data_IF_572236572647
#
_entry.id   IF_572236572647
#
_cell.length_a   1.000
_cell.length_b   1.000
_cell.length_c   1.000
_cell.angle_alpha   90.00
_cell.angle_beta   90.00
_cell.angle_gamma   90.00
#
_symmetry.space_group_name_H-M   'P 1'
#
loop_
_entity.id
_entity.type
_entity.pdbx_description
1 polymer ?
#
# COMPACT_ATOMS: atom_id res chain seq x y z
N UNK A 1 22.55 -12.77 -17.71
CA UNK A 1 21.09 -12.41 -17.62
C UNK A 1 21.01 -13.07 -18.92
N UNK A 2 19.90 -14.14 -18.92
CA UNK A 2 19.28 -14.60 -20.53
C UNK A 2 18.39 -14.33 -20.80
N UNK A 3 18.41 -14.02 -22.01
CA UNK A 3 17.38 -13.62 -22.93
C UNK A 3 16.34 -13.83 -23.45
N UNK A 4 15.72 -15.29 -22.35
CA UNK A 4 14.67 -15.90 -21.96
C UNK A 4 13.76 -14.88 -21.02
N UNK A 5 14.33 -14.53 -19.97
CA UNK A 5 13.43 -13.83 -18.82
C UNK A 5 12.72 -12.50 -19.34
N UNK A 6 13.23 -11.87 -20.80
CA UNK A 6 12.33 -10.44 -21.01
C UNK A 6 11.03 -10.78 -21.78
N UNK A 7 11.01 -12.00 -22.64
CA UNK A 7 9.88 -12.24 -23.29
C UNK A 7 9.02 -12.99 -21.93
N UNK A 8 9.64 -13.71 -21.37
CA UNK A 8 8.31 -14.13 -19.94
C UNK A 8 7.67 -12.83 -18.95
N UNK A 9 8.25 -12.17 -18.81
CA UNK A 9 7.45 -11.02 -18.17
C UNK A 9 6.69 -10.36 -19.16
N UNK A 10 7.14 -9.59 -20.30
CA UNK A 10 5.91 -9.19 -21.23
C UNK A 10 5.01 -9.87 -21.30
N UNK A 11 4.62 -11.15 -21.77
CA UNK A 11 3.54 -12.23 -21.23
C UNK A 11 3.18 -12.56 -20.26
N UNK A 12 3.65 -12.49 -19.32
CA UNK A 12 3.03 -12.00 -18.05
C UNK A 12 2.39 -10.81 -17.41
N UNK A 13 2.77 -10.04 -18.35
CA UNK A 13 1.96 -8.87 -17.85
C UNK A 13 0.91 -8.73 -18.71
N UNK A 14 0.85 -8.94 -19.89
CA UNK A 14 -0.09 -9.39 -21.11
C UNK A 14 -1.03 -10.35 -20.64
N UNK A 15 -1.11 -11.21 -19.63
CA UNK A 15 -1.72 -12.35 -19.51
C UNK A 15 -2.70 -11.59 -17.92
N UNK A 16 -1.75 -11.04 -17.28
CA UNK A 16 -2.44 -10.47 -15.97
C UNK A 16 -3.47 -9.27 -16.70
N UNK A 17 -2.71 -8.66 -17.60
CA UNK A 17 -3.93 -7.49 -18.21
C UNK A 17 -4.69 -7.90 -18.76
N UNK A 18 -4.94 -8.84 -19.32
CA UNK A 18 -6.15 -9.88 -20.07
C UNK A 18 -7.38 -10.41 -19.23
N UNK A 19 -6.78 -10.99 -17.78
CA UNK A 19 -7.33 -11.35 -16.96
C UNK A 19 -8.17 -10.60 -16.19
N UNK A 20 -7.65 -9.11 -16.24
CA UNK A 20 -8.19 -8.45 -15.55
C UNK A 20 -9.67 -7.00 -16.32
N UNK A 21 -8.79 -7.07 -17.43
CA UNK A 21 -10.27 -6.71 -18.65
C UNK A 21 -11.41 -7.69 -19.11
N UNK A 22 -11.19 -8.64 -18.42
CA UNK A 22 -12.01 -9.90 -18.66
C UNK A 22 -12.65 -9.86 -17.55
N UNK A 23 -12.29 -9.70 -15.87
CA UNK A 23 -12.99 -9.35 -15.00
C UNK A 23 -13.75 -8.31 -15.10
N UNK A 24 -13.15 -7.30 -15.76
CA UNK A 24 -13.75 -5.97 -15.89
C UNK A 24 -14.59 -5.48 -16.87
N UNK A 25 -15.08 -6.86 -17.66
CA UNK A 25 -16.08 -6.82 -18.32
C UNK A 25 -17.29 -6.98 -17.95
N UNK A 26 -17.40 -7.31 -16.70
CA UNK A 26 -18.42 -7.83 -15.61
C UNK A 26 -18.84 -6.03 -14.90
N UNK A 27 -18.20 -5.93 -14.27
CA UNK A 27 -18.07 -4.96 -14.03
C UNK A 27 -16.86 -3.98 -13.93
N UNK A 28 -16.89 -2.45 -13.54
CA UNK A 28 -16.00 -1.53 -13.10
C UNK A 28 -14.65 -2.15 -11.99
N UNK A 29 -13.18 -2.58 -12.23
CA UNK A 29 -12.70 -2.83 -11.26
C UNK A 29 -11.49 -1.66 -10.62
N UNK A 30 -11.62 -1.97 -9.15
CA UNK A 30 -10.52 -1.01 -8.87
C UNK A 30 -9.34 -1.89 -7.70
N UNK A 31 -8.19 -1.81 -8.26
CA UNK A 31 -7.33 -3.00 -7.61
C UNK A 31 -6.38 -2.34 -6.70
N UNK A 32 -6.84 -2.74 -5.54
CA UNK A 32 -6.02 -1.76 -4.10
C UNK A 32 -4.82 -2.85 -4.27
N UNK A 33 -3.49 -1.70 -4.08
CA UNK A 33 -2.50 -2.87 -3.44
C UNK A 33 -1.89 -1.90 -1.84
N UNK A 34 -2.06 -2.44 -1.01
CA UNK A 34 -1.19 -2.02 0.02
C UNK A 34 0.32 -2.28 0.48
N UNK A 35 0.68 -1.11 0.87
CA UNK A 35 2.36 -1.15 1.18
C UNK A 35 2.98 -1.77 -0.28
N UNK A 36 2.78 -0.97 -1.24
CA UNK A 36 3.57 -1.51 -2.48
C UNK A 36 5.47 -1.37 -2.66
N UNK A 37 5.62 -0.97 -1.82
CA UNK A 37 6.98 -0.23 -1.31
C UNK A 37 8.02 -2.40 -0.96
N UNK A 38 6.78 -2.94 -0.94
CA UNK A 38 7.30 -3.99 -0.14
C UNK A 38 7.33 -5.38 -1.27
N UNK A 39 6.42 -5.11 -2.51
CA UNK A 39 6.46 -5.80 -3.67
C UNK A 39 8.24 -5.59 -4.30
N UNK A 40 8.38 -6.96 -4.89
CA UNK A 40 9.72 -7.33 -5.64
C UNK A 40 9.70 -6.58 -7.17
N UNK A 41 10.78 -6.44 -7.35
CA UNK A 41 10.92 -5.49 -8.76
C UNK A 41 10.13 -5.75 -9.87
N UNK A 42 10.47 -7.30 -10.11
CA UNK A 42 9.15 -7.42 -11.72
C UNK A 42 7.40 -7.46 -11.35
N UNK A 43 7.28 -7.90 -10.04
CA UNK A 43 5.81 -7.64 -9.95
C UNK A 43 5.60 -5.71 -9.67
N UNK A 44 6.46 -5.06 -9.53
CA UNK A 44 6.12 -3.73 -10.12
C UNK A 44 6.47 -3.30 -11.35
N UNK A 45 7.44 -4.01 -12.13
CA UNK A 45 7.52 -3.65 -13.80
C UNK A 45 5.93 -4.18 -14.39
N UNK A 46 5.42 -5.49 -13.55
CA UNK A 46 4.26 -6.05 -13.91
C UNK A 46 2.97 -4.47 -13.65
N UNK A 47 3.10 -4.32 -12.79
CA UNK A 47 1.89 -3.53 -12.26
C UNK A 47 1.91 -1.94 -12.80
N UNK A 48 3.25 -1.90 -13.23
CA UNK A 48 4.20 -0.44 -13.92
C UNK A 48 3.19 -0.65 -15.38
N UNK A 49 3.44 -2.24 -16.17
CA UNK A 49 2.92 -2.25 -17.67
C UNK A 49 1.49 -1.99 -17.25
N UNK A 50 0.54 -2.32 -16.85
CA UNK A 50 -0.86 -2.40 -16.74
C UNK A 50 -1.14 -1.03 -16.28
N UNK A 51 -0.91 -0.18 -15.31
CA UNK A 51 -0.99 0.86 -15.42
C UNK A 51 -0.94 1.79 -16.41
N UNK A 52 0.00 1.29 -17.45
CA UNK A 52 0.12 2.02 -18.35
C UNK A 52 -0.54 2.28 -19.29
N UNK A 53 -1.42 1.02 -19.40
CA UNK A 53 -2.63 0.16 -20.30
C UNK A 53 -3.98 0.29 -19.71
N UNK A 54 -4.23 0.89 -18.90
CA UNK A 54 -5.73 1.20 -18.49
C UNK A 54 -6.70 2.47 -18.77
N UNK A 55 -6.32 3.11 -19.52
CA UNK A 55 -7.13 4.89 -20.88
C UNK A 55 -7.97 3.66 -21.52
N UNK A 56 -7.91 2.62 -21.55
CA UNK A 56 -8.94 1.67 -22.64
C UNK A 56 -10.00 0.93 -21.78
N UNK A 57 -9.72 0.48 -20.49
CA UNK A 57 -10.04 -0.93 -19.63
C UNK A 57 -11.23 -0.01 -18.27
N UNK A 58 -11.82 -0.39 -17.98
CA UNK A 58 -12.74 0.06 -16.59
C UNK A 58 -11.71 -0.52 -15.43
N UNK A 59 -10.55 -0.14 -15.58
CA UNK A 59 -10.20 -0.44 -14.11
C UNK A 59 -9.17 0.59 -13.59
N UNK A 60 -9.51 0.51 -12.56
CA UNK A 60 -8.33 1.57 -11.38
C UNK A 60 -7.34 0.95 -10.25
N UNK A 61 -6.30 1.56 -10.30
CA UNK A 61 -5.51 1.16 -9.68
C UNK A 61 -4.88 2.26 -8.40
N UNK A 62 -5.22 1.54 -7.00
CA UNK A 62 -4.80 2.26 -6.01
C UNK A 62 -3.79 2.02 -5.29
N UNK A 63 -2.84 1.83 -4.65
CA UNK A 63 -1.55 1.70 -4.03
C UNK A 63 -1.28 2.48 -3.32
N UNK A 64 -1.00 2.27 -1.92
CA UNK A 64 -0.19 3.01 -0.56
C UNK A 64 1.13 2.54 -0.99
N UNK A 65 2.00 3.71 -0.28
CA UNK A 65 3.89 3.10 -0.18
C UNK A 65 4.16 3.94 0.37
N UNK A 66 5.62 3.92 1.07
CA UNK A 66 6.14 5.16 1.50
C UNK A 66 6.79 6.40 0.45
N UNK A 67 6.37 7.81 0.97
CA UNK A 67 6.79 8.47 0.06
C UNK A 67 8.87 8.22 -0.36
N UNK A 68 9.46 8.18 0.08
CA UNK A 68 10.93 7.15 -0.46
C UNK A 68 10.93 6.55 -1.66
N UNK A 69 9.76 5.05 -1.46
CA UNK A 69 9.99 4.85 -2.61
C UNK A 69 9.24 5.04 -3.75
N UNK A 70 7.78 5.88 -3.53
CA UNK A 70 6.90 6.76 -4.62
C UNK A 70 8.24 7.56 -5.92
N UNK A 71 8.96 7.94 -5.61
CA UNK A 71 9.93 8.58 -6.55
C UNK A 71 10.86 7.51 -7.59
N UNK A 72 10.23 5.65 -7.13
CA UNK A 72 10.85 4.80 -8.37
C UNK A 72 10.05 4.53 -9.15
N UNK A 73 8.75 5.30 -9.01
CA UNK A 73 7.65 4.83 -9.92
C UNK A 73 7.45 6.12 -11.16
N UNK A 74 8.24 5.23 -12.00
CA UNK A 74 8.13 6.45 -13.86
C UNK A 74 6.71 6.15 -14.22
N UNK A 75 5.47 6.70 -13.00
CA UNK A 75 4.23 6.83 -13.92
C UNK A 75 3.61 8.54 -13.77
N UNK A 76 3.09 8.30 -14.86
CA UNK A 76 1.90 9.91 -14.56
C UNK A 76 0.99 9.61 -13.56
N UNK A 77 0.80 9.17 -12.46
CA UNK A 77 -0.19 8.75 -10.96
C UNK A 77 -0.41 9.82 -10.68
N UNK A 78 -1.35 9.96 -10.31
CA UNK A 78 -2.01 11.49 -9.43
C UNK A 78 -1.44 10.66 -8.09
N UNK A 79 -0.82 11.54 -7.29
CA UNK A 79 -0.30 11.28 -5.85
C UNK A 79 -1.13 11.90 -4.61
N UNK A 80 -1.14 11.25 -3.64
CA UNK A 80 -1.83 11.78 -2.68
C UNK A 80 -1.49 11.64 -1.49
N UNK A 81 -0.64 12.92 -0.59
CA UNK A 81 0.01 12.58 0.66
C UNK A 81 -0.76 12.37 1.48
N UNK A 82 -0.86 10.97 2.64
CA UNK A 82 -1.65 10.63 3.32
C UNK A 82 -0.99 11.43 4.73
N UNK A 83 -1.16 12.61 5.48
CA UNK A 83 -0.65 12.62 6.74
C UNK A 83 -1.23 12.22 7.83
N UNK A 84 -0.09 12.27 8.57
CA UNK A 84 -0.88 11.46 10.06
C UNK A 84 -2.42 12.35 10.49
N UNK A 85 -3.20 11.57 11.19
CA UNK A 85 -4.09 12.00 12.12
C UNK A 85 -3.96 13.07 12.76
N UNK A 86 -4.94 13.92 13.03
CA UNK A 86 -4.73 15.06 14.44
C UNK A 86 -4.94 14.63 15.29
N UNK A 87 -4.48 14.72 16.76
CA UNK A 87 -4.72 13.92 18.03
C UNK A 87 -5.70 14.04 18.29
N UNK A 88 -6.64 14.82 17.72
CA UNK A 88 -7.85 14.56 18.06
C UNK A 88 -9.11 13.53 17.86
N UNK A 89 -9.06 13.62 16.07
CA UNK A 89 -9.37 12.15 15.45
C UNK A 89 -8.89 11.39 15.79
N UNK A 90 -7.47 11.14 16.05
CA UNK A 90 -6.74 10.03 16.30
C UNK A 90 -7.46 8.81 17.82
N UNK A 91 -7.50 10.12 19.07
CA UNK A 91 -8.51 9.69 20.00
C UNK A 91 -9.75 9.16 20.05
N UNK A 92 -10.65 9.88 19.05
CA UNK A 92 -12.09 9.81 18.12
C UNK A 92 -11.65 8.59 18.30
N UNK A 93 -11.18 8.05 17.09
CA UNK A 93 -10.83 6.61 16.23
C UNK A 93 -10.41 6.07 17.51
N UNK A 94 -9.49 6.13 18.12
CA UNK A 94 -9.28 4.95 19.34
C UNK A 94 -10.68 4.56 20.43
N UNK A 95 -11.23 5.41 20.91
CA UNK A 95 -12.23 5.29 21.43
C UNK A 95 -12.92 4.36 21.06
N UNK A 96 -13.29 4.52 19.95
CA UNK A 96 -14.52 3.95 18.89
C UNK A 96 -14.18 2.35 18.81
N UNK A 97 -12.94 2.64 18.15
CA UNK A 97 -12.56 1.07 17.63
C UNK A 97 -11.78 0.01 18.80
N UNK A 98 -11.69 1.02 19.90
CA UNK A 98 -10.84 -0.05 21.07
C UNK A 98 -11.43 0.73 21.98
N UNK A 99 -12.49 0.95 22.74
CA UNK A 99 -13.18 1.67 24.01
C UNK A 99 -12.53 0.96 25.60
N UNK A 100 -11.70 -0.43 25.45
CA UNK A 100 -10.80 -0.61 26.40
C UNK A 100 -9.36 -0.54 26.68
N UNK A 101 -9.26 0.74 25.87
CA UNK A 101 -7.72 1.26 26.17
C UNK A 101 -7.52 2.21 27.16
N UNK A 102 -7.13 2.20 28.18
CA UNK A 102 -6.46 3.08 29.05
C UNK A 102 -6.10 4.30 28.60
N UNK A 103 -6.59 5.29 29.23
CA UNK A 103 -6.35 6.72 29.02
C UNK A 103 -4.97 7.04 28.67
N UNK A 104 -4.14 6.32 29.77
CA UNK A 104 -2.47 6.70 29.45
C UNK A 104 -2.38 5.95 28.02
N UNK A 105 -2.96 4.54 27.59
CA UNK A 105 -2.40 4.33 26.67
C UNK A 105 -3.39 5.20 25.04
N UNK A 106 -4.15 5.90 25.46
CA UNK A 106 -4.84 6.68 24.23
C UNK A 106 -4.09 8.00 24.28
N UNK A 107 -3.67 8.72 25.49
CA UNK A 107 -2.75 9.74 25.62
C UNK A 107 -1.39 10.03 24.94
N UNK A 108 -0.27 8.47 24.81
CA UNK A 108 -0.04 8.51 23.78
C UNK A 108 -0.01 7.99 22.17
N UNK A 109 -0.53 9.56 21.63
CA UNK A 109 -0.04 9.20 20.54
C UNK A 109 0.83 8.79 19.81
N UNK A 110 0.73 8.11 18.88
CA UNK A 110 2.38 7.59 18.45
C UNK A 110 3.25 8.73 18.06
N UNK A 111 4.06 8.79 19.24
CA UNK A 111 5.37 9.56 19.05
C UNK A 111 5.91 9.91 17.64
N UNK A 112 5.75 11.24 16.91
CA UNK A 112 6.01 11.00 15.33
C UNK A 112 7.73 10.87 15.04
N UNK A 113 7.75 9.54 15.01
CA UNK A 113 9.59 9.01 14.92
C UNK A 113 9.25 9.24 12.97
N UNK A 114 10.04 10.10 13.02
CA UNK A 114 10.21 10.48 11.82
C UNK A 114 11.37 9.44 11.08
N UNK A 115 11.14 8.39 10.67
CA UNK A 115 11.46 6.97 10.50
C UNK A 115 11.36 6.08 11.93
N UNK A 116 11.41 4.80 11.13
CA UNK A 116 11.71 3.86 11.96
C UNK A 116 10.53 2.88 12.82
N UNK A 117 10.82 1.84 12.11
CA UNK A 117 10.19 0.50 13.45
C UNK A 117 9.44 0.90 14.74
N UNK A 118 8.50 0.21 14.86
CA UNK A 118 7.79 0.21 16.32
C UNK A 118 8.63 -0.54 17.14
N UNK A 119 8.93 -0.54 18.46
CA UNK A 119 9.26 -0.86 19.10
C UNK A 119 8.64 -1.02 20.57
N UNK A 120 7.73 -1.80 20.70
CA UNK A 120 6.69 -2.54 21.94
C UNK A 120 7.62 -2.49 22.83
N UNK A 121 8.16 -1.33 24.07
CA UNK A 121 8.27 -2.14 25.07
C UNK A 121 7.38 -2.37 25.90
N UNK A 122 7.35 -4.06 26.18
CA UNK A 122 6.52 -4.12 27.31
C UNK A 122 7.46 -4.55 28.49
N UNK A 123 7.38 -3.43 29.22
CA UNK A 123 7.65 -3.91 30.42
C UNK A 123 6.26 -3.74 31.33
N UNK A 124 6.12 -4.90 31.68
CA UNK A 124 5.14 -5.74 32.67
C UNK A 124 6.14 -6.86 33.76
N UNK A 125 6.43 -6.35 35.19
CA UNK A 125 7.34 -6.94 35.85
C UNK A 125 6.14 -8.44 36.73
N UNK A 126 5.58 -9.63 36.51
CA UNK A 126 5.39 -10.11 37.10
C UNK A 126 6.14 -11.39 37.46
N UNK A 127 7.16 -11.91 38.50
CA UNK A 127 6.28 -11.51 39.68
C UNK A 127 6.02 -12.95 40.20
N UNK A 128 6.84 -14.40 40.43
CA UNK A 128 6.78 -15.23 41.40
C UNK A 128 7.99 -16.15 41.20
#
# INVERSE_FOLDING_TARGET
MSETEQPERFLTSLAALELLGTIARAAPVLVCIAEAHWMDRPTLDVMTFIARRLASEPIAILMSMRPESAASLDLSITKVDVGALRDDTAQALLAREHPGLSPLMRGRGPTRLKGTRWRCSSSDRRGR
#
